data_IF_516998122302
#
_entry.id   IF_516998122302
#
_cell.length_a   1.000
_cell.length_b   1.000
_cell.length_c   1.000
_cell.angle_alpha   90.00
_cell.angle_beta   90.00
_cell.angle_gamma   90.00
#
_symmetry.space_group_name_H-M   'P 1'
#
loop_
_entity.id
_entity.type
_entity.pdbx_description
1 polymer ?
2 non-polymer ?
#
# COMPACT_ATOMS: atom_id res chain seq x y z
N UNK A 1 11.54 -17.12 15.53
CA UNK A 1 10.42 -16.21 15.68
C UNK A 1 9.12 -16.94 15.96
N UNK A 2 8.60 -16.76 17.17
CA UNK A 2 7.38 -17.45 17.55
C UNK A 2 6.19 -16.83 16.84
N UNK A 3 5.21 -17.67 16.51
CA UNK A 3 3.92 -17.19 16.03
C UNK A 3 3.00 -16.80 17.18
N UNK A 4 3.50 -16.83 18.42
CA UNK A 4 2.71 -16.45 19.58
C UNK A 4 3.02 -15.06 20.12
N UNK A 5 4.25 -14.55 19.99
CA UNK A 5 4.51 -13.17 20.41
C UNK A 5 3.71 -12.19 19.58
N UNK A 6 3.53 -12.51 18.28
CA UNK A 6 2.74 -11.72 17.33
C UNK A 6 1.41 -11.38 17.96
N UNK A 7 0.84 -12.37 18.63
CA UNK A 7 -0.47 -12.22 19.23
C UNK A 7 -0.51 -11.14 20.29
N UNK A 8 0.52 -11.08 21.15
CA UNK A 8 0.54 -10.16 22.27
C UNK A 8 0.96 -8.74 21.88
N UNK A 9 1.60 -8.56 20.73
CA UNK A 9 1.71 -7.23 20.16
C UNK A 9 0.34 -6.69 19.77
N UNK A 10 -0.50 -7.55 19.19
CA UNK A 10 -1.84 -7.14 18.77
C UNK A 10 -2.82 -7.16 19.93
N UNK A 11 -2.59 -8.02 20.92
CA UNK A 11 -3.41 -8.03 22.13
C UNK A 11 -3.32 -6.71 22.86
N UNK A 12 -2.15 -6.09 22.83
CA UNK A 12 -1.89 -4.90 23.63
C UNK A 12 -2.29 -3.61 22.91
N UNK A 13 -2.34 -3.61 21.59
CA UNK A 13 -2.89 -2.47 20.86
C UNK A 13 -4.40 -2.49 20.79
N UNK A 14 -5.06 -3.53 21.31
CA UNK A 14 -6.52 -3.62 21.36
C UNK A 14 -7.11 -3.54 19.97
N UNK A 15 -6.56 -4.33 19.05
CA UNK A 15 -6.97 -4.30 17.66
C UNK A 15 -7.28 -5.73 17.21
N UNK A 16 -7.39 -5.92 15.90
CA UNK A 16 -7.72 -7.20 15.30
C UNK A 16 -7.18 -7.17 13.88
N UNK A 17 -6.04 -7.83 13.66
CA UNK A 17 -5.38 -7.74 12.37
C UNK A 17 -4.46 -8.91 12.10
N UNK A 18 -3.83 -8.87 10.91
CA UNK A 18 -2.97 -9.95 10.43
C UNK A 18 -1.75 -9.34 9.76
N UNK A 19 -0.62 -10.03 9.87
CA UNK A 19 0.63 -9.63 9.20
C UNK A 19 1.05 -10.75 8.26
N UNK A 20 0.82 -10.57 6.97
CA UNK A 20 1.20 -11.57 5.97
C UNK A 20 2.64 -11.33 5.58
N UNK A 21 3.40 -12.42 5.43
CA UNK A 21 4.81 -12.37 5.04
C UNK A 21 5.03 -13.38 3.92
N UNK A 22 5.82 -12.99 2.92
CA UNK A 22 6.18 -13.88 1.82
C UNK A 22 7.69 -13.80 1.59
N UNK A 23 8.34 -14.98 1.56
CA UNK A 23 9.76 -15.11 1.28
C UNK A 23 9.91 -16.14 0.17
N UNK A 24 9.92 -15.67 -1.08
CA UNK A 24 10.09 -16.51 -2.26
C UNK A 24 8.98 -17.56 -2.36
N UNK A 25 7.75 -17.06 -2.46
CA UNK A 25 6.54 -17.85 -2.69
C UNK A 25 6.21 -18.83 -1.55
N UNK A 26 6.71 -18.56 -0.35
CA UNK A 26 6.30 -19.27 0.86
C UNK A 26 5.71 -18.26 1.83
N UNK A 27 4.42 -18.39 2.12
CA UNK A 27 3.67 -17.38 2.86
C UNK A 27 3.35 -17.91 4.26
N UNK A 28 3.65 -17.09 5.27
CA UNK A 28 3.35 -17.38 6.66
C UNK A 28 2.40 -16.32 7.20
N UNK A 29 1.42 -16.76 7.98
CA UNK A 29 0.45 -15.85 8.58
C UNK A 29 0.87 -15.46 9.99
N UNK A 30 0.55 -14.22 10.37
CA UNK A 30 0.94 -13.68 11.68
C UNK A 30 -0.07 -12.66 12.19
N UNK A 31 -0.95 -13.05 13.11
CA UNK A 31 -1.91 -12.09 13.64
C UNK A 31 -2.66 -12.65 14.82
N UNK A 32 -3.39 -11.75 15.47
CA UNK A 32 -4.37 -12.15 16.49
C UNK A 32 -5.74 -12.36 15.88
N UNK A 33 -5.85 -12.23 14.56
CA UNK A 33 -7.06 -12.42 13.77
C UNK A 33 -6.59 -12.85 12.38
N UNK A 34 -6.11 -14.10 12.31
CA UNK A 34 -5.51 -14.66 11.11
C UNK A 34 -6.49 -14.79 9.95
N UNK A 35 -7.80 -14.84 10.23
CA UNK A 35 -8.78 -15.00 9.18
C UNK A 35 -8.86 -13.79 8.25
N UNK A 36 -8.34 -12.64 8.68
CA UNK A 36 -8.42 -11.44 7.85
C UNK A 36 -7.57 -11.53 6.59
N UNK A 37 -6.62 -12.48 6.54
CA UNK A 37 -5.74 -12.59 5.38
C UNK A 37 -6.51 -12.97 4.12
N UNK A 38 -7.62 -13.68 4.27
CA UNK A 38 -8.45 -14.06 3.13
C UNK A 38 -9.75 -13.26 3.07
N UNK A 39 -9.79 -12.11 3.74
CA UNK A 39 -10.96 -11.24 3.77
C UNK A 39 -10.74 -10.02 2.89
N UNK A 40 -11.76 -9.68 2.11
CA UNK A 40 -11.67 -8.61 1.13
C UNK A 40 -11.99 -7.26 1.79
N UNK A 41 -11.02 -6.35 1.76
CA UNK A 41 -11.19 -4.99 2.23
C UNK A 41 -10.86 -4.02 1.11
N UNK A 42 -11.38 -2.81 1.20
CA UNK A 42 -11.05 -1.82 0.18
C UNK A 42 -9.56 -1.52 0.24
N UNK A 43 -8.88 -1.24 -0.88
CA UNK A 43 -7.42 -1.07 -0.82
C UNK A 43 -6.99 0.25 -0.19
N UNK A 44 -7.85 1.28 -0.24
CA UNK A 44 -7.53 2.61 0.28
C UNK A 44 -6.29 3.22 -0.35
N UNK A 45 -5.50 3.92 0.48
CA UNK A 45 -4.33 4.67 0.04
C UNK A 45 -3.21 3.78 -0.49
N UNK A 46 -3.36 2.46 -0.42
CA UNK A 46 -2.36 1.57 -1.01
C UNK A 46 -2.50 1.45 -2.52
N UNK A 47 -3.66 1.77 -3.07
CA UNK A 47 -3.90 1.63 -4.52
C UNK A 47 -3.01 2.58 -5.33
N UNK A 48 -2.43 3.57 -4.65
CA UNK A 48 -1.57 4.55 -5.32
C UNK A 48 -0.37 3.93 -6.02
N UNK A 49 0.01 2.73 -5.59
CA UNK A 49 1.11 2.02 -6.23
C UNK A 49 0.71 1.49 -7.59
N UNK A 50 -0.51 0.95 -7.68
CA UNK A 50 -0.99 0.50 -8.98
C UNK A 50 -1.48 1.66 -9.84
N UNK A 51 -1.97 2.72 -9.21
CA UNK A 51 -2.37 3.89 -9.97
C UNK A 51 -1.17 4.55 -10.64
N UNK A 52 -0.04 4.65 -9.93
CA UNK A 52 1.16 5.22 -10.52
C UNK A 52 1.69 4.33 -11.63
N UNK A 53 1.67 3.01 -11.44
CA UNK A 53 2.15 2.10 -12.48
C UNK A 53 1.33 2.25 -13.74
N UNK A 54 0.00 2.24 -13.62
CA UNK A 54 -0.85 2.34 -14.81
C UNK A 54 -0.68 3.69 -15.48
N UNK A 55 -0.46 4.74 -14.70
CA UNK A 55 -0.30 6.06 -15.29
C UNK A 55 1.03 6.23 -16.00
N UNK A 56 2.12 5.86 -15.32
CA UNK A 56 3.45 6.01 -15.92
C UNK A 56 3.61 5.10 -17.14
N UNK A 57 3.01 3.90 -17.09
CA UNK A 57 3.11 2.97 -18.20
C UNK A 57 2.38 3.49 -19.43
N UNK A 58 1.17 4.02 -19.25
CA UNK A 58 0.40 4.55 -20.36
C UNK A 58 0.75 6.00 -20.72
N UNK A 59 1.77 6.57 -20.08
CA UNK A 59 2.28 7.90 -20.40
C UNK A 59 1.20 8.98 -20.27
N UNK A 60 0.38 8.86 -19.24
CA UNK A 60 -0.51 9.94 -18.85
C UNK A 60 0.17 10.93 -17.93
N UNK A 61 1.41 10.66 -17.55
CA UNK A 61 2.19 11.52 -16.66
C UNK A 61 3.62 11.01 -16.69
N UNK A 62 4.46 11.64 -15.88
CA UNK A 62 5.83 11.18 -15.68
C UNK A 62 6.21 11.47 -14.24
N UNK A 63 7.41 11.03 -13.86
CA UNK A 63 7.89 11.26 -12.51
C UNK A 63 8.23 12.71 -12.23
N UNK A 64 8.21 13.57 -13.26
CA UNK A 64 8.63 14.95 -13.14
C UNK A 64 7.48 15.95 -13.11
N UNK A 65 6.33 15.61 -13.69
CA UNK A 65 5.24 16.58 -13.82
C UNK A 65 4.81 17.09 -12.45
N UNK A 66 4.80 18.40 -12.30
CA UNK A 66 4.43 19.06 -11.06
C UNK A 66 2.96 19.42 -11.12
N UNK A 67 2.22 19.05 -10.07
CA UNK A 67 0.77 19.25 -10.00
C UNK A 67 0.47 20.52 -9.23
N UNK A 68 -0.16 21.49 -9.88
CA UNK A 68 -0.48 22.75 -9.23
C UNK A 68 -1.62 22.58 -8.24
N UNK A 69 -1.45 23.12 -7.05
CA UNK A 69 -2.54 23.23 -6.08
C UNK A 69 -3.35 24.47 -6.42
N UNK A 70 -4.61 24.29 -6.79
CA UNK A 70 -5.41 25.37 -7.35
C UNK A 70 -6.35 26.00 -6.32
N UNK A 71 -6.07 25.83 -5.02
CA UNK A 71 -6.66 26.64 -3.97
C UNK A 71 -7.52 25.90 -2.99
N UNK A 72 -8.20 24.83 -3.43
CA UNK A 72 -9.24 24.23 -2.61
C UNK A 72 -8.69 23.67 -1.31
N UNK A 73 -9.54 23.65 -0.28
CA UNK A 73 -9.16 23.18 1.04
C UNK A 73 -9.12 21.65 1.05
N UNK A 74 -7.96 21.09 1.34
CA UNK A 74 -7.75 19.66 1.34
C UNK A 74 -7.76 19.10 2.77
N UNK A 75 -7.70 17.77 2.87
CA UNK A 75 -7.87 17.09 4.15
C UNK A 75 -6.80 17.53 5.15
N UNK A 76 -5.54 17.28 4.83
CA UNK A 76 -4.42 17.71 5.64
C UNK A 76 -3.75 18.92 5.00
N UNK A 77 -3.12 19.74 5.83
CA UNK A 77 -2.53 20.98 5.36
C UNK A 77 -1.25 20.77 4.56
N UNK A 78 -0.59 19.63 4.72
CA UNK A 78 0.62 19.35 3.95
C UNK A 78 0.31 19.04 2.48
N UNK A 79 -0.96 18.88 2.13
CA UNK A 79 -1.37 18.61 0.75
C UNK A 79 -1.56 19.87 -0.08
N UNK A 80 -1.57 21.05 0.55
CA UNK A 80 -1.92 22.30 -0.12
C UNK A 80 -0.65 22.98 -0.64
N UNK A 81 -0.05 22.34 -1.64
CA UNK A 81 1.15 22.85 -2.29
C UNK A 81 1.35 22.11 -3.60
N UNK A 82 2.19 22.68 -4.45
CA UNK A 82 2.58 22.00 -5.67
C UNK A 82 3.49 20.82 -5.33
N UNK A 83 3.33 19.72 -6.06
CA UNK A 83 4.12 18.53 -5.78
C UNK A 83 4.08 17.62 -6.99
N UNK A 84 5.02 16.68 -7.03
CA UNK A 84 5.12 15.70 -8.10
C UNK A 84 4.40 14.41 -7.72
N UNK A 85 4.52 13.40 -8.58
CA UNK A 85 3.89 12.12 -8.29
C UNK A 85 4.54 11.42 -7.11
N UNK A 86 5.83 11.62 -6.90
CA UNK A 86 6.54 10.98 -5.81
C UNK A 86 6.23 11.59 -4.46
N UNK A 87 6.26 12.93 -4.39
CA UNK A 87 5.95 13.62 -3.15
C UNK A 87 4.49 13.42 -2.75
N UNK A 88 3.60 13.26 -3.74
CA UNK A 88 2.22 12.92 -3.44
C UNK A 88 2.07 11.48 -2.96
N UNK A 89 3.04 10.62 -3.30
CA UNK A 89 3.02 9.25 -2.79
C UNK A 89 3.39 9.21 -1.31
N UNK A 90 4.44 9.96 -0.94
CA UNK A 90 4.86 10.00 0.46
C UNK A 90 3.75 10.57 1.35
N UNK A 91 3.15 11.67 0.93
CA UNK A 91 2.11 12.33 1.70
C UNK A 91 0.74 11.70 1.53
N UNK A 92 0.61 10.71 0.65
CA UNK A 92 -0.67 10.04 0.39
C UNK A 92 -1.73 11.03 -0.06
N UNK A 93 -1.32 12.11 -0.73
CA UNK A 93 -2.23 13.16 -1.15
C UNK A 93 -3.22 12.62 -2.18
N UNK A 94 -4.47 12.45 -1.77
CA UNK A 94 -5.49 11.82 -2.60
C UNK A 94 -5.84 12.67 -3.82
N UNK A 95 -6.06 13.99 -3.71
CA UNK A 95 -6.51 14.76 -4.89
C UNK A 95 -5.55 14.68 -6.08
N UNK A 96 -4.26 14.41 -5.86
CA UNK A 96 -3.33 14.30 -6.97
C UNK A 96 -3.65 13.06 -7.80
N UNK A 97 -3.67 11.89 -7.14
CA UNK A 97 -3.92 10.64 -7.85
C UNK A 97 -5.34 10.56 -8.40
N UNK A 98 -6.26 11.38 -7.91
CA UNK A 98 -7.59 11.44 -8.51
C UNK A 98 -7.50 12.03 -9.91
N UNK A 99 -6.77 13.14 -10.05
CA UNK A 99 -6.61 13.75 -11.36
C UNK A 99 -5.89 12.81 -12.32
N UNK A 100 -4.97 12.00 -11.81
CA UNK A 100 -4.32 11.00 -12.64
C UNK A 100 -5.31 9.94 -13.08
N UNK A 101 -6.22 9.54 -12.18
CA UNK A 101 -7.20 8.52 -12.53
C UNK A 101 -8.17 9.02 -13.58
N UNK A 102 -8.46 10.33 -13.58
CA UNK A 102 -9.32 10.88 -14.63
C UNK A 102 -8.59 10.96 -15.97
N UNK A 103 -7.28 11.18 -15.95
CA UNK A 103 -6.52 11.16 -17.20
C UNK A 103 -6.51 9.77 -17.79
N UNK A 104 -6.38 8.75 -16.94
CA UNK A 104 -6.38 7.37 -17.42
C UNK A 104 -7.74 6.99 -17.99
N UNK A 105 -8.81 7.33 -17.27
CA UNK A 105 -10.14 7.04 -17.74
C UNK A 105 -10.65 5.69 -17.27
N UNK A 106 -11.97 5.59 -17.15
CA UNK A 106 -12.58 4.38 -16.62
C UNK A 106 -12.32 3.19 -17.53
N UNK A 107 -12.35 3.40 -18.86
CA UNK A 107 -12.15 2.30 -19.79
C UNK A 107 -10.74 1.74 -19.70
N UNK A 108 -9.73 2.62 -19.79
CA UNK A 108 -8.35 2.17 -19.69
C UNK A 108 -8.03 1.64 -18.29
N UNK A 109 -8.64 2.21 -17.25
CA UNK A 109 -8.38 1.74 -15.90
C UNK A 109 -8.91 0.32 -15.68
N UNK A 110 -10.06 0.01 -16.28
CA UNK A 110 -10.66 -1.32 -16.10
C UNK A 110 -9.98 -2.35 -17.00
N UNK A 111 -10.23 -2.25 -18.31
C UNK A 111 -7.19 -2.69 -18.81
N UNK A 112 -6.85 -2.26 -17.59
CA UNK A 112 -5.57 -2.60 -16.97
C UNK A 112 -5.74 -3.32 -15.64
N UNK A 113 -6.74 -2.96 -14.84
CA UNK A 113 -6.92 -3.59 -13.54
C UNK A 113 -7.23 -5.07 -13.69
N UNK A 114 -8.12 -5.42 -14.62
CA UNK A 114 -8.44 -6.82 -14.84
C UNK A 114 -7.29 -7.58 -15.50
N UNK A 115 -6.38 -6.87 -16.17
CA UNK A 115 -5.20 -7.52 -16.73
C UNK A 115 -4.21 -7.91 -15.63
N UNK A 116 -4.00 -7.02 -14.66
CA UNK A 116 -3.10 -7.33 -13.56
C UNK A 116 -3.76 -8.29 -12.57
N UNK A 117 -5.09 -8.35 -12.55
CA UNK A 117 -5.79 -9.24 -11.65
C UNK A 117 -5.69 -8.82 -10.20
N UNK A 118 -6.02 -7.55 -9.93
CA UNK A 118 -5.92 -6.97 -8.59
C UNK A 118 -7.28 -7.03 -7.92
N UNK A 119 -7.34 -7.68 -6.75
CA UNK A 119 -8.56 -7.75 -5.97
C UNK A 119 -9.68 -8.41 -6.75
N UNK A 120 -10.90 -7.94 -6.52
CA UNK A 120 -12.06 -8.42 -7.27
C UNK A 120 -12.10 -7.88 -8.70
N UNK A 121 -11.22 -6.93 -9.03
CA UNK A 121 -11.05 -6.42 -10.39
C UNK A 121 -12.30 -5.71 -10.91
N UNK A 122 -12.98 -4.97 -10.03
CA UNK A 122 -14.15 -4.18 -10.41
C UNK A 122 -14.01 -2.78 -9.82
N UNK A 123 -14.30 -1.77 -10.65
CA UNK A 123 -14.13 -0.38 -10.26
C UNK A 123 -15.42 0.43 -10.38
N UNK A 124 -16.50 -0.19 -10.82
CA UNK A 124 -17.77 0.53 -10.87
C UNK A 124 -17.77 1.53 -12.01
N UNK A 125 -18.25 2.74 -11.73
CA UNK A 125 -18.39 3.77 -12.76
C UNK A 125 -17.65 5.04 -12.40
N UNK A 126 -17.53 5.34 -11.10
CA UNK A 126 -16.81 6.52 -10.64
C UNK A 126 -15.33 6.17 -10.57
N UNK A 127 -14.54 6.74 -11.50
CA UNK A 127 -13.13 6.36 -11.65
C UNK A 127 -12.23 7.01 -10.60
N UNK A 128 -12.77 7.87 -9.74
CA UNK A 128 -11.96 8.63 -8.81
C UNK A 128 -12.24 8.31 -7.34
N UNK A 129 -13.00 7.27 -7.05
CA UNK A 129 -13.21 6.87 -5.65
C UNK A 129 -13.65 5.42 -5.54
N UNK A 130 -13.20 4.56 -6.45
CA UNK A 130 -13.55 3.15 -6.34
C UNK A 130 -12.65 2.38 -5.38
N UNK A 131 -11.47 2.91 -5.06
CA UNK A 131 -10.56 2.26 -4.13
C UNK A 131 -10.78 2.69 -2.69
N UNK A 132 -11.65 3.66 -2.44
CA UNK A 132 -11.87 4.20 -1.11
C UNK A 132 -13.17 3.73 -0.47
N UNK A 133 -14.19 3.39 -1.26
CA UNK A 133 -15.45 2.92 -0.71
C UNK A 133 -16.03 1.83 -1.61
N UNK A 134 -15.16 1.10 -2.30
CA UNK A 134 -15.59 0.07 -3.21
C UNK A 134 -15.95 0.64 -4.56
N UNK A 135 -16.31 -0.23 -5.52
CA UNK A 135 -16.46 -1.68 -5.36
C UNK A 135 -15.17 -2.49 -5.54
N UNK A 136 -14.03 -1.90 -5.23
CA UNK A 136 -12.75 -2.60 -5.30
C UNK A 136 -12.36 -3.08 -3.91
N UNK A 137 -12.07 -4.37 -3.81
CA UNK A 137 -11.67 -4.97 -2.54
C UNK A 137 -10.59 -6.01 -2.82
N UNK A 138 -9.57 -6.05 -1.95
CA UNK A 138 -8.42 -6.92 -2.14
C UNK A 138 -8.03 -7.49 -0.78
N UNK A 139 -7.62 -8.76 -0.77
CA UNK A 139 -7.22 -9.53 0.41
C UNK A 139 -5.75 -9.28 0.72
N UNK A 140 -5.40 -9.25 2.02
CA UNK A 140 -3.99 -9.00 2.39
C UNK A 140 -3.01 -10.01 1.81
N UNK A 141 -3.48 -11.18 1.40
CA UNK A 141 -2.60 -12.12 0.70
C UNK A 141 -2.36 -11.65 -0.73
N UNK A 142 -3.42 -11.21 -1.41
CA UNK A 142 -3.25 -10.67 -2.75
C UNK A 142 -2.38 -9.43 -2.75
N UNK A 143 -2.36 -8.68 -1.64
CA UNK A 143 -1.52 -7.49 -1.57
C UNK A 143 -0.05 -7.87 -1.44
N UNK A 144 0.27 -8.80 -0.54
CA UNK A 144 1.67 -9.15 -0.32
C UNK A 144 2.27 -9.82 -1.55
N UNK A 145 1.42 -10.49 -2.35
CA UNK A 145 1.88 -11.04 -3.62
C UNK A 145 2.11 -9.94 -4.66
N UNK A 146 1.33 -8.87 -4.61
CA UNK A 146 1.51 -7.77 -5.55
C UNK A 146 2.82 -7.04 -5.29
N UNK A 147 3.05 -6.61 -4.05
CA UNK A 147 4.29 -5.92 -3.71
C UNK A 147 5.49 -6.85 -3.84
N UNK A 148 5.27 -8.16 -3.73
CA UNK A 148 6.37 -9.10 -3.95
C UNK A 148 6.83 -9.06 -5.40
N UNK A 149 5.89 -8.91 -6.33
CA UNK A 149 6.27 -8.84 -7.75
C UNK A 149 6.89 -7.49 -8.08
N UNK A 150 6.41 -6.42 -7.42
CA UNK A 150 6.95 -5.10 -7.68
C UNK A 150 8.40 -4.99 -7.19
N UNK A 151 8.69 -5.57 -6.03
CA UNK A 151 10.06 -5.57 -5.50
C UNK A 151 10.99 -6.35 -6.42
N UNK A 152 10.62 -7.58 -6.78
CA UNK A 152 11.43 -8.37 -7.70
C UNK A 152 11.38 -7.86 -9.14
N UNK A 153 10.67 -6.76 -9.40
CA UNK A 153 10.55 -6.16 -10.72
C UNK A 153 9.92 -7.15 -11.71
N UNK A 154 8.80 -7.74 -11.30
CA UNK A 154 8.13 -8.78 -12.06
C UNK A 154 6.67 -8.46 -12.33
N UNK A 155 6.27 -7.20 -12.23
CA UNK A 155 4.88 -6.90 -12.53
C UNK A 155 4.70 -6.67 -14.03
N UNK A 156 3.51 -6.99 -14.57
CA UNK A 156 3.28 -6.85 -16.01
C UNK A 156 3.33 -5.40 -16.49
N UNK A 157 4.45 -4.72 -16.24
CA UNK A 157 4.68 -3.37 -16.73
C UNK A 157 6.13 -3.26 -17.17
N UNK A 158 6.48 -2.10 -17.71
CA UNK A 158 7.85 -1.89 -18.16
C UNK A 158 8.80 -1.89 -16.97
N UNK A 159 10.03 -2.37 -17.21
CA UNK A 159 11.02 -2.45 -16.15
C UNK A 159 11.38 -1.08 -15.62
N UNK A 160 11.40 -0.06 -16.47
CA UNK A 160 11.74 1.29 -16.00
C UNK A 160 10.59 1.90 -15.20
N UNK A 161 9.36 1.50 -15.49
CA UNK A 161 8.21 2.04 -14.79
C UNK A 161 8.18 1.54 -13.35
N UNK A 162 8.37 0.23 -13.16
CA UNK A 162 8.33 -0.32 -11.82
C UNK A 162 9.43 0.25 -10.93
N UNK A 163 10.65 0.37 -11.47
CA UNK A 163 11.74 0.91 -10.67
C UNK A 163 11.50 2.37 -10.29
N UNK A 164 10.71 3.09 -11.08
CA UNK A 164 10.34 4.45 -10.70
C UNK A 164 9.39 4.46 -9.51
N UNK A 165 8.34 3.64 -9.57
CA UNK A 165 7.40 3.54 -8.46
C UNK A 165 8.11 3.03 -7.21
N UNK A 166 9.06 2.10 -7.39
CA UNK A 166 9.82 1.60 -6.27
C UNK A 166 10.60 2.71 -5.57
N UNK A 167 11.14 3.66 -6.34
CA UNK A 167 11.87 4.77 -5.75
C UNK A 167 10.96 5.74 -5.01
N UNK A 168 9.66 5.71 -5.27
CA UNK A 168 8.73 6.57 -4.56
C UNK A 168 8.33 6.00 -3.20
N UNK A 169 8.74 4.79 -2.87
CA UNK A 169 8.19 4.06 -1.74
C UNK A 169 9.20 3.81 -0.62
N UNK A 170 10.42 4.33 -0.74
CA UNK A 170 11.39 4.16 0.33
C UNK A 170 10.93 4.90 1.59
N UNK A 171 11.05 4.22 2.72
CA UNK A 171 10.60 4.76 4.01
C UNK A 171 11.70 4.86 5.05
N UNK A 172 12.50 3.81 5.23
CA UNK A 172 13.58 3.82 6.19
C UNK A 172 14.77 3.05 5.63
N UNK A 173 15.97 3.62 5.74
CA UNK A 173 17.21 3.02 5.22
C UNK A 173 18.27 3.10 6.31
N UNK A 174 18.39 2.03 7.11
CA UNK A 174 19.34 1.99 8.21
C UNK A 174 19.97 0.62 8.30
N UNK A 175 21.28 0.60 8.58
CA UNK A 175 22.06 -0.63 8.80
C UNK A 175 22.16 -1.47 7.53
N UNK A 176 22.25 -0.81 6.38
CA UNK A 176 22.25 -1.47 5.09
C UNK A 176 20.92 -2.06 4.69
N UNK A 177 19.93 -2.08 5.57
CA UNK A 177 18.59 -2.51 5.25
C UNK A 177 17.83 -1.39 4.53
N UNK A 178 16.73 -1.78 3.88
CA UNK A 178 15.83 -0.85 3.23
C UNK A 178 14.42 -1.38 3.40
N UNK A 179 13.48 -0.49 3.72
CA UNK A 179 12.09 -0.85 3.95
C UNK A 179 11.23 0.04 3.07
N UNK A 180 10.62 -0.55 2.05
CA UNK A 180 9.68 0.14 1.19
C UNK A 180 8.26 -0.21 1.61
N UNK A 181 7.33 0.69 1.37
CA UNK A 181 5.95 0.44 1.74
C UNK A 181 5.09 1.65 1.53
N UNK A 182 3.78 1.42 1.70
CA UNK A 182 2.78 2.47 1.52
C UNK A 182 1.66 2.23 2.52
N UNK A 183 1.22 3.30 3.18
CA UNK A 183 0.22 3.21 4.23
C UNK A 183 -1.18 3.49 3.68
N UNK A 184 -2.18 3.02 4.42
CA UNK A 184 -3.56 3.27 4.07
C UNK A 184 -4.42 3.34 5.33
N UNK A 185 -5.62 3.87 5.15
CA UNK A 185 -6.57 4.00 6.27
C UNK A 185 -7.96 4.35 5.76
N UNK A 186 -8.80 3.34 5.58
CA UNK A 186 -10.19 3.56 5.15
C UNK A 186 -11.00 3.96 6.37
N UNK A 187 -11.00 5.26 6.67
CA UNK A 187 -11.69 5.79 7.83
C UNK A 187 -13.20 5.93 7.63
N UNK A 188 -13.67 5.83 6.39
CA UNK A 188 -15.07 6.08 6.07
C UNK A 188 -15.93 4.82 6.06
N UNK A 189 -15.38 3.68 6.47
CA UNK A 189 -16.16 2.44 6.53
C UNK A 189 -16.05 1.85 7.92
N UNK A 190 -17.10 1.13 8.32
CA UNK A 190 -17.15 0.48 9.63
C UNK A 190 -17.20 -1.03 9.45
N UNK A 191 -16.31 -1.78 10.12
CA UNK A 191 -15.23 -1.22 10.93
C UNK A 191 -14.08 -0.68 10.09
N UNK A 192 -13.34 0.28 10.62
CA UNK A 192 -12.23 0.85 9.85
C UNK A 192 -11.15 -0.20 9.62
N UNK A 193 -10.27 0.10 8.67
CA UNK A 193 -9.22 -0.83 8.27
C UNK A 193 -8.00 -0.02 7.88
N UNK A 194 -6.84 -0.39 8.44
CA UNK A 194 -5.59 0.24 8.11
C UNK A 194 -4.63 -0.73 7.44
N UNK A 195 -3.83 -0.21 6.51
CA UNK A 195 -2.90 -1.01 5.73
C UNK A 195 -1.46 -0.59 6.01
N UNK A 196 -0.53 -1.45 5.60
CA UNK A 196 0.89 -1.15 5.53
C UNK A 196 1.58 -2.24 4.74
N UNK A 197 1.52 -2.15 3.41
CA UNK A 197 2.03 -3.18 2.51
C UNK A 197 3.31 -2.69 1.86
N UNK A 198 4.36 -3.50 1.96
CA UNK A 198 5.64 -3.16 1.35
C UNK A 198 6.57 -4.35 1.27
N UNK A 199 7.86 -4.11 1.49
CA UNK A 199 8.85 -5.19 1.50
C UNK A 199 10.11 -4.69 2.19
N UNK A 200 11.01 -5.62 2.46
CA UNK A 200 12.28 -5.34 3.14
C UNK A 200 13.41 -5.77 2.22
N UNK A 201 14.34 -4.85 1.94
CA UNK A 201 15.54 -5.15 1.16
C UNK A 201 16.68 -5.39 2.14
N UNK A 202 16.87 -6.65 2.51
CA UNK A 202 17.94 -7.01 3.42
C UNK A 202 19.31 -6.67 2.81
N UNK A 203 20.33 -6.46 3.63
CA UNK A 203 21.63 -5.97 3.11
C UNK A 203 22.20 -6.81 1.98
N UNK A 204 21.98 -8.13 1.99
CA UNK A 204 22.46 -9.00 0.94
C UNK A 204 21.57 -8.99 -0.30
N UNK A 205 20.63 -8.05 -0.39
CA UNK A 205 19.70 -7.99 -1.50
C UNK A 205 18.54 -8.94 -1.41
N UNK A 206 18.44 -9.74 -0.35
CA UNK A 206 17.32 -10.65 -0.18
C UNK A 206 16.04 -9.86 0.09
N UNK A 207 14.91 -10.37 -0.41
CA UNK A 207 13.65 -9.64 -0.41
C UNK A 207 12.64 -10.39 0.44
N UNK A 208 11.97 -9.64 1.33
CA UNK A 208 10.91 -10.17 2.19
C UNK A 208 9.76 -9.18 2.15
N UNK A 209 8.61 -9.61 1.63
CA UNK A 209 7.44 -8.76 1.48
C UNK A 209 6.45 -8.98 2.62
N UNK A 210 5.75 -7.91 2.99
CA UNK A 210 4.76 -7.96 4.06
C UNK A 210 3.49 -7.24 3.61
N UNK A 211 2.41 -7.46 4.37
CA UNK A 211 1.12 -6.80 4.11
C UNK A 211 0.36 -6.77 5.44
N UNK A 212 0.53 -5.68 6.18
CA UNK A 212 -0.11 -5.53 7.49
C UNK A 212 -1.53 -5.01 7.31
N UNK A 213 -2.50 -5.77 7.80
CA UNK A 213 -3.90 -5.37 7.82
C UNK A 213 -4.38 -5.40 9.26
N UNK A 214 -5.14 -4.38 9.65
CA UNK A 214 -5.65 -4.30 11.02
C UNK A 214 -6.82 -3.34 11.07
N UNK A 215 -7.79 -3.66 11.93
CA UNK A 215 -8.93 -2.78 12.14
C UNK A 215 -8.47 -1.49 12.81
N UNK A 216 -9.06 -0.37 12.38
CA UNK A 216 -8.65 0.94 12.85
C UNK A 216 -9.75 1.59 13.67
N UNK A 217 -9.35 2.57 14.47
CA UNK A 217 -10.27 3.45 15.17
C UNK A 217 -9.69 4.86 15.14
N UNK A 218 -10.60 5.85 15.17
CA UNK A 218 -10.20 7.24 14.96
C UNK A 218 -9.18 7.72 15.99
N UNK A 219 -9.18 7.12 17.18
CA UNK A 219 -8.31 7.55 18.25
C UNK A 219 -6.88 7.03 18.13
N UNK A 220 -6.63 6.10 17.23
CA UNK A 220 -5.28 5.57 17.08
C UNK A 220 -4.37 6.59 16.40
N UNK A 221 -3.08 6.56 16.72
CA UNK A 221 -2.12 7.37 15.97
C UNK A 221 -1.80 6.74 14.62
N UNK A 222 -1.33 7.59 13.70
CA UNK A 222 -0.84 7.08 12.41
C UNK A 222 0.42 6.24 12.58
N UNK A 223 1.17 6.46 13.65
CA UNK A 223 2.37 5.69 13.94
C UNK A 223 2.08 4.40 14.71
N UNK A 224 0.81 3.97 14.76
CA UNK A 224 0.48 2.69 15.36
C UNK A 224 0.68 1.54 14.38
N UNK A 225 0.69 1.83 13.08
CA UNK A 225 0.90 0.80 12.08
C UNK A 225 2.39 0.49 11.93
N UNK A 226 3.21 1.54 11.85
CA UNK A 226 4.66 1.33 11.73
C UNK A 226 5.22 0.76 13.02
N UNK A 227 4.72 1.21 14.17
CA UNK A 227 5.19 0.67 15.44
C UNK A 227 4.89 -0.82 15.55
N UNK A 228 3.69 -1.22 15.12
CA UNK A 228 3.31 -2.63 15.23
C UNK A 228 4.09 -3.51 14.26
N UNK A 229 4.40 -2.99 13.07
CA UNK A 229 5.14 -3.77 12.08
C UNK A 229 6.62 -3.87 12.45
N UNK A 230 7.23 -2.74 12.82
CA UNK A 230 8.68 -2.70 13.04
C UNK A 230 9.11 -3.58 14.22
N UNK A 231 8.25 -3.72 15.23
CA UNK A 231 8.55 -4.63 16.33
C UNK A 231 8.29 -6.09 15.98
N UNK A 232 7.59 -6.35 14.88
CA UNK A 232 7.36 -7.71 14.41
C UNK A 232 8.41 -8.20 13.44
N UNK A 233 8.91 -7.32 12.56
CA UNK A 233 10.07 -7.66 11.75
C UNK A 233 11.33 -7.72 12.60
N UNK A 234 11.37 -6.99 13.72
CA UNK A 234 12.45 -7.12 14.67
C UNK A 234 12.44 -8.49 15.33
N UNK A 235 11.24 -9.00 15.67
CA UNK A 235 11.13 -10.31 16.31
C UNK A 235 11.45 -11.43 15.33
N UNK A 236 10.89 -11.38 14.13
CA UNK A 236 11.15 -12.41 13.13
C UNK A 236 12.56 -12.35 12.56
N UNK A 237 13.41 -11.49 13.13
CA UNK A 237 14.81 -11.36 12.73
C UNK A 237 14.96 -11.01 11.25
N UNK A 238 14.01 -10.22 10.73
CA UNK A 238 14.15 -9.70 9.37
C UNK A 238 14.93 -8.40 9.36
N UNK A 239 15.06 -7.72 10.50
CA UNK A 239 15.84 -6.49 10.60
C UNK A 239 16.64 -6.49 11.90
X LIG B 1 -4.87 10.34 4.29
X LIG B 1 -4.37 9.69 5.56
X LIG B 1 -3.66 8.49 5.02
X LIG B 1 -4.67 9.34 3.14
X LIG B 1 -5.56 7.13 2.32
X LIG B 1 -6.27 10.91 4.47
X LIG B 1 -5.26 9.19 8.27
X LIG B 1 -3.99 10.01 8.47
X LIG B 1 -2.87 7.57 5.83
X LIG B 1 -6.30 9.87 9.17
X LIG B 1 -5.54 10.82 10.08
X LIG B 1 -5.92 8.55 2.73
X LIG B 1 -6.73 9.18 1.60
X LIG B 1 -8.09 8.51 1.38
X LIG B 1 -5.94 12.24 9.83
X LIG B 1 -4.77 13.04 11.83
X LIG B 1 -4.96 14.48 9.86
X LIG B 1 -4.10 10.66 9.79
X LIG B 1 -3.80 8.35 3.79
X LIG B 1 -5.27 13.20 10.47
X LIG B 1 -1.94 8.02 6.54
X LIG B 1 -3.17 6.36 5.82
X LIG B 1 -6.93 10.56 1.92
X LIG B 1 -6.84 12.49 9.03
X LIG B 1 -5.98 6.22 3.34
X LIG B 1 -5.74 9.20 6.57
#
# INVERSE_FOLDING_TARGET
>A
GHNQVIHQYFDEKNTSGVLVIQTDKKINLYGNALSRANTEYVPASTFKMLNALIGLENQKTDINEIFKWKGEKRSATAWEKDMTLGEAMKLSAVPVYQELARRIGLDLMQKEVKRIGFGNAEIGQQVDNFWLVGPLKVTPIQEVEFVSQLAHTQLPFSEKVQANVKNMLLLEESNGYKIFGKTGWAADIKPQVGWLTGWVEQPDGKIVAFALNMEMRSEMPASIRNELLMKSLKQLNII
>B hetero
1 KE1 C1 C2 C3 C5 C7 C11 C1A C2A C31 C4A C5A C6 C61 C62 C6A C8A C9A N3A N4 N7A O31 O32 O62 O6A O7 S21
#
